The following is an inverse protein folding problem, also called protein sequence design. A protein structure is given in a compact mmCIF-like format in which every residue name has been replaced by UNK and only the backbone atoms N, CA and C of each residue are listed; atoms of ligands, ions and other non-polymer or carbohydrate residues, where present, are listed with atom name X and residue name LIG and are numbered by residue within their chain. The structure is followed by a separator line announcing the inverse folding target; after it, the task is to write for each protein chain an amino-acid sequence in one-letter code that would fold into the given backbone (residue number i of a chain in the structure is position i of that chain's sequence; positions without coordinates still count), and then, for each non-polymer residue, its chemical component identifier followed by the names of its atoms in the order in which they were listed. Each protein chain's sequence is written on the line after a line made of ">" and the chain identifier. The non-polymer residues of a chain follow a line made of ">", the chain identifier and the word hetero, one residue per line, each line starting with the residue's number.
data_IF_081977392021
#
_entry.id   IF_081977392021
#
_cell.length_a   1.000
_cell.length_b   1.000
_cell.length_c   1.000
_cell.angle_alpha   90.00
_cell.angle_beta   90.00
_cell.angle_gamma   90.00
#
_symmetry.space_group_name_H-M   'P 1'
#
loop_
_entity.id
_entity.type
_entity.pdbx_description
1 polymer ?
#
# COMPACT_ATOMS: atom_id res chain seq x y z
N UNK A 1 29.52 -9.96 -21.75
CA UNK A 1 29.45 -9.94 -20.26
C UNK A 1 28.00 -10.02 -20.52
N UNK A 2 27.53 -10.77 -19.53
CA UNK A 2 25.91 -10.42 -19.58
C UNK A 2 25.98 -9.89 -17.65
N UNK A 3 25.55 -9.02 -18.00
CA UNK A 3 24.89 -8.52 -16.46
C UNK A 3 23.31 -9.20 -16.14
N UNK A 4 23.99 -9.96 -15.34
CA UNK A 4 22.46 -10.49 -14.36
C UNK A 4 22.46 -9.41 -13.73
N UNK A 5 21.40 -8.59 -14.17
CA UNK A 5 20.67 -7.73 -13.42
C UNK A 5 20.10 -8.33 -12.58
N UNK A 6 20.35 -8.55 -11.45
CA UNK A 6 19.17 -9.43 -10.38
C UNK A 6 18.12 -8.48 -10.17
N UNK A 7 17.25 -9.65 -10.13
CA UNK A 7 16.10 -8.54 -10.01
C UNK A 7 15.35 -8.36 -8.57
N UNK A 8 16.42 -7.49 -8.00
CA UNK A 8 16.12 -6.97 -6.63
C UNK A 8 14.98 -6.86 -6.38
N UNK A 9 14.21 -7.57 -5.17
CA UNK A 9 13.03 -7.21 -4.27
C UNK A 9 12.41 -5.85 -4.44
N UNK A 10 11.59 -5.13 -5.72
CA UNK A 10 11.38 -3.66 -5.84
C UNK A 10 9.97 -3.62 -5.16
N UNK A 11 9.86 -2.34 -4.66
CA UNK A 11 8.96 -1.83 -3.84
C UNK A 11 7.71 -1.32 -5.14
N UNK A 12 7.02 -1.64 -5.07
CA UNK A 12 5.86 -1.02 -5.65
C UNK A 12 4.50 -0.43 -4.94
N UNK A 13 4.05 0.68 -5.55
CA UNK A 13 2.60 1.17 -4.76
C UNK A 13 1.29 0.15 -4.84
N UNK A 14 0.60 -0.53 -3.75
CA UNK A 14 -0.60 -1.25 -3.46
C UNK A 14 -1.66 -0.63 -3.46
N UNK A 15 -2.20 -1.10 -4.37
CA UNK A 15 -3.79 -0.46 -3.88
C UNK A 15 -4.39 -0.48 -2.35
N UNK A 16 -4.94 0.65 -2.56
CA UNK A 16 -5.97 1.33 -1.38
C UNK A 16 -7.71 0.77 -1.73
N UNK A 17 -8.01 -0.27 -0.95
CA UNK A 17 -9.43 -0.98 -1.07
C UNK A 17 -9.92 -0.30 -0.50
N UNK A 18 -9.94 0.41 1.29
CA UNK A 18 -11.38 1.56 1.74
C UNK A 18 -10.22 3.03 2.60
N UNK A 19 -10.91 3.20 2.94
CA UNK A 19 -10.46 4.47 3.80
C UNK A 19 -11.51 4.94 5.00
N UNK A 20 -11.14 5.32 6.09
CA UNK A 20 -12.18 5.74 7.39
C UNK A 20 -11.02 7.50 7.28
N UNK A 21 -11.95 8.25 7.83
CA UNK A 21 -11.64 9.27 8.50
C UNK A 21 -11.94 9.43 9.74
N UNK A 22 -10.84 9.97 10.70
CA UNK A 22 -11.09 9.73 12.12
C UNK A 22 -11.56 11.38 12.15
N UNK A 23 -12.13 11.22 13.78
CA UNK A 23 -13.37 12.77 14.01
C UNK A 23 -12.55 13.84 13.55
N UNK A 24 -11.01 14.34 13.66
CA UNK A 24 -10.81 15.03 13.62
C UNK A 24 -10.49 15.92 12.23
N UNK A 25 -10.66 14.79 11.12
CA UNK A 25 -10.69 14.84 9.57
C UNK A 25 -9.79 14.90 9.68
N UNK A 26 -8.21 14.83 10.38
CA UNK A 26 -6.88 15.15 9.55
C UNK A 26 -6.51 13.65 9.86
N UNK A 27 -6.75 12.34 10.26
CA UNK A 27 -6.16 10.84 10.35
C UNK A 27 -7.02 10.61 9.59
N UNK A 28 -6.69 10.02 8.30
CA UNK A 28 -6.80 8.57 7.34
C UNK A 28 -6.94 7.39 7.79
N UNK A 29 -7.45 6.63 8.35
CA UNK A 29 -7.06 5.19 7.80
C UNK A 29 -7.17 4.75 6.66
N UNK A 30 -6.08 4.09 6.25
CA UNK A 30 -6.69 3.28 4.87
C UNK A 30 -6.28 1.77 5.04
N UNK A 31 -7.15 1.06 4.21
CA UNK A 31 -6.64 -0.25 4.07
C UNK A 31 -6.21 -1.18 3.19
N UNK A 32 -5.64 -1.74 2.94
CA UNK A 32 -4.84 -2.34 1.77
C UNK A 32 -4.71 -3.92 2.21
N UNK A 33 -5.03 -4.91 1.13
CA UNK A 33 -5.21 -6.28 0.88
C UNK A 33 -3.86 -6.91 0.71
N UNK A 34 -3.07 -7.66 1.46
CA UNK A 34 -2.11 -7.89 1.67
C UNK A 34 -2.23 -9.60 1.46
N UNK A 35 -0.55 -10.51 0.81
CA UNK A 35 -0.84 -11.85 1.09
C UNK A 35 -1.17 -12.64 2.42
N UNK A 36 -1.52 -13.62 2.88
CA UNK A 36 -1.60 -14.55 3.83
C UNK A 36 -0.56 -14.51 4.44
N UNK A 37 -0.41 -13.78 6.00
CA UNK A 37 0.60 -14.19 6.57
C UNK A 37 1.20 -15.49 6.52
N UNK A 38 2.62 -15.49 7.01
CA UNK A 38 3.39 -17.01 6.84
C UNK A 38 2.67 -17.63 8.68
N UNK A 39 3.19 -19.00 8.73
CA UNK A 39 2.38 -19.63 9.34
C UNK A 39 3.46 -19.30 11.25
N UNK A 40 4.23 -18.21 11.20
CA UNK A 40 5.06 -17.29 12.24
C UNK A 40 4.43 -16.08 12.31
N UNK A 41 3.42 -15.92 11.80
CA UNK A 41 2.30 -14.82 11.64
C UNK A 41 2.79 -13.23 11.12
N UNK A 42 4.22 -13.64 10.47
CA UNK A 42 4.78 -12.38 9.94
C UNK A 42 4.27 -12.39 8.29
N UNK A 43 3.76 -11.21 7.64
CA UNK A 43 3.49 -10.97 6.40
C UNK A 43 4.87 -11.13 5.32
N UNK A 44 4.56 -11.48 4.39
CA UNK A 44 5.26 -11.20 3.36
C UNK A 44 6.15 -9.72 2.52
N UNK A 45 4.63 -8.75 3.04
CA UNK A 45 4.29 -8.05 2.27
C UNK A 45 4.86 -6.96 3.47
N UNK A 46 6.41 -6.20 3.10
CA UNK A 46 6.70 -4.71 3.62
C UNK A 46 6.72 -3.42 3.41
N UNK A 47 6.20 -2.63 4.31
CA UNK A 47 5.65 -1.34 4.14
C UNK A 47 6.80 -0.49 4.02
N UNK A 48 7.02 -0.33 2.31
CA UNK A 48 8.63 0.80 2.47
C UNK A 48 8.40 2.35 2.90
N UNK A 49 7.26 2.72 2.44
CA UNK A 49 7.18 4.09 2.45
C UNK A 49 5.43 4.43 2.42
N UNK A 50 5.43 5.56 3.10
CA UNK A 50 3.41 6.27 2.45
C UNK A 50 3.74 7.49 1.74
N UNK A 51 3.01 7.51 1.19
CA UNK A 51 2.52 8.69 0.81
C UNK A 51 1.65 9.99 1.22
N UNK A 52 1.70 11.29 1.58
CA UNK A 52 0.25 12.02 1.20
C UNK A 52 0.74 13.46 0.36
N UNK A 53 -0.13 13.64 -0.51
CA UNK A 53 -0.07 14.79 -1.55
C UNK A 53 -1.29 16.09 -1.22
N UNK A 54 -1.29 16.70 -0.53
CA UNK A 54 -2.44 17.39 -0.91
C UNK A 54 -2.73 18.32 -1.65
N UNK A 55 -3.89 18.94 -2.29
CA UNK A 55 -4.40 19.95 -2.89
C UNK A 55 -5.39 20.59 -2.81
N UNK A 56 -5.82 21.81 -3.29
CA UNK A 56 -7.02 22.59 -2.83
C UNK A 56 -8.37 21.35 -3.06
N UNK A 57 -8.66 20.74 -4.04
CA UNK A 57 -9.58 19.64 -4.28
C UNK A 57 -9.51 18.31 -4.18
N UNK A 58 -8.46 17.93 -4.13
CA UNK A 58 -8.12 15.85 -3.37
C UNK A 58 -7.10 15.99 -2.59
N UNK A 59 -6.65 15.10 -2.25
CA UNK A 59 -5.77 14.07 -1.54
C UNK A 59 -5.44 12.82 -1.98
N UNK A 60 -4.11 12.51 -2.06
CA UNK A 60 -3.64 11.63 -2.77
C UNK A 60 -2.92 10.90 -1.56
N UNK A 61 -2.99 9.51 -1.63
CA UNK A 61 -2.77 8.72 -1.08
C UNK A 61 -2.37 7.79 -1.49
N UNK A 62 -0.99 6.99 -0.66
CA UNK A 62 -0.17 6.13 -1.72
C UNK A 62 0.21 5.20 -0.21
N UNK A 63 0.73 3.51 -0.62
CA UNK A 63 1.38 2.76 0.11
C UNK A 63 2.69 2.36 -0.60
N UNK A 64 3.57 2.34 -0.42
CA UNK A 64 4.91 1.19 -0.84
C UNK A 64 4.96 0.20 -0.51
N UNK A 65 4.78 -1.22 -0.94
CA UNK A 65 5.05 -1.88 -0.68
C UNK A 65 6.32 -3.26 -0.78
N UNK A 66 6.72 -3.60 -0.41
CA UNK A 66 8.26 -4.60 -1.18
C UNK A 66 7.60 -5.99 -0.67
N UNK A 67 7.57 -6.66 -1.54
CA UNK A 67 7.38 -8.57 -0.98
C UNK A 67 8.91 -8.99 -0.69
N UNK A 68 9.18 -8.94 0.93
CA UNK A 68 10.51 -9.73 1.45
C UNK A 68 10.59 -11.11 1.22
N UNK A 69 9.47 -12.16 0.46
CA UNK A 69 9.66 -13.46 0.40
C UNK A 69 10.14 -13.50 -0.86
N UNK A 70 10.05 -12.44 -1.93
CA UNK A 70 9.90 -13.01 -3.67
C UNK A 70 11.57 -13.70 -3.23
N UNK A 71 11.55 -14.76 -4.60
CA UNK A 71 12.58 -15.41 -4.45
C UNK A 71 13.46 -14.50 -5.08
N UNK A 72 15.15 -14.55 -4.84
CA UNK A 72 15.69 -13.34 -5.42
C UNK A 72 16.75 -14.20 -6.59
N UNK A 73 15.98 -15.47 -6.65
CA UNK A 73 16.47 -16.70 -8.31
C UNK A 73 15.65 -16.65 -8.87
N UNK A 74 15.39 -16.53 -10.45
CA UNK A 74 14.28 -16.72 -11.34
C UNK A 74 13.67 -18.34 -11.40
N UNK A 75 14.33 -19.45 -10.25
CA UNK A 75 14.23 -20.60 -10.61
C UNK A 75 12.98 -21.02 -9.28
N UNK A 76 13.70 -19.99 -8.21
CA UNK A 76 12.68 -20.40 -6.93
C UNK A 76 10.92 -20.18 -7.48
N UNK A 77 10.19 -20.97 -6.92
CA UNK A 77 8.78 -20.89 -7.42
C UNK A 77 8.33 -20.47 -6.60
N UNK A 78 7.56 -19.13 -6.32
CA UNK A 78 6.63 -18.58 -5.35
C UNK A 78 5.24 -19.36 -5.41
N UNK A 79 4.56 -19.56 -4.33
CA UNK A 79 3.00 -20.02 -4.76
C UNK A 79 2.25 -18.87 -4.24
N UNK A 80 1.21 -18.26 -5.42
CA UNK A 80 1.12 -16.87 -5.22
C UNK A 80 -0.59 -16.76 -4.30
N UNK A 81 0.43 -16.01 -3.41
CA UNK A 81 -0.53 -16.07 -2.13
C UNK A 81 -1.52 -14.84 -2.76
N UNK A 82 -3.05 -15.55 -2.72
CA UNK A 82 -4.43 -15.09 -3.07
C UNK A 82 -3.82 -13.54 -2.02
N UNK A 83 -4.33 -12.10 -2.26
CA UNK A 83 -4.86 -11.07 -1.81
C UNK A 83 -5.85 -11.43 -0.87
N UNK A 84 -5.62 -10.77 0.59
CA UNK A 84 -7.36 -10.56 0.93
C UNK A 84 -7.08 -10.62 2.30
N UNK A 85 -6.11 -9.88 3.43
CA UNK A 85 -5.79 -9.97 4.00
C UNK A 85 -5.70 -8.50 4.90
N UNK A 86 -6.38 -8.07 5.09
CA UNK A 86 -6.55 -6.76 5.01
C UNK A 86 -5.29 -5.80 6.20
N UNK A 87 -4.70 -5.39 5.77
CA UNK A 87 -3.60 -4.22 7.20
C UNK A 87 -3.97 -2.59 6.76
N UNK A 88 -4.38 -1.79 7.89
CA UNK A 88 -4.55 -0.52 8.21
C UNK A 88 -3.42 0.33 8.43
N UNK A 89 -3.22 1.40 7.52
CA UNK A 89 -2.03 2.02 7.62
C UNK A 89 -2.54 3.74 8.41
N UNK A 90 -2.18 4.51 8.76
CA UNK A 90 -2.62 5.69 9.56
C UNK A 90 -1.61 6.69 8.46
N UNK A 91 -2.43 8.17 7.82
CA UNK A 91 -2.03 8.91 7.29
C UNK A 91 -2.68 9.89 8.15
N UNK A 92 -1.68 10.91 8.13
CA UNK A 92 -1.99 12.27 8.87
C UNK A 92 -2.20 13.43 7.27
N UNK A 93 -3.39 14.18 7.61
CA UNK A 93 -3.12 15.71 6.59
C UNK A 93 -2.95 16.87 7.33
N UNK A 94 -2.24 17.80 6.77
CA UNK A 94 -1.97 18.93 7.15
C UNK A 94 -3.20 19.82 7.50
N UNK A 95 -4.79 19.99 6.34
CA UNK A 95 -5.66 20.35 6.28
C UNK A 95 -6.81 18.99 6.60
N UNK A 96 -8.16 19.34 7.36
CA UNK A 96 -9.04 18.51 7.16
C UNK A 96 -9.45 18.19 6.06
N UNK A 97 -9.91 16.71 5.44
CA UNK A 97 -10.29 15.99 4.73
C UNK A 97 -11.65 16.46 3.73
N UNK A 98 -12.24 17.38 4.64
CA UNK A 98 -13.45 18.48 4.83
C UNK A 98 -14.14 18.11 3.16
N UNK A 99 -14.70 16.61 2.70
CA UNK A 99 -15.34 16.73 1.55
C UNK A 99 -14.24 16.39 0.43
N UNK A 100 -13.11 16.47 0.78
CA UNK A 100 -11.93 16.27 -0.76
C UNK A 100 -12.18 14.74 -1.11
N UNK A 101 -12.03 14.14 -2.29
CA UNK A 101 -11.91 13.27 -2.35
C UNK A 101 -10.55 12.33 -2.38
N UNK A 102 -10.34 11.22 -1.92
CA UNK A 102 -9.08 10.61 -1.30
C UNK A 102 -8.97 9.59 -2.81
N UNK A 103 -7.55 9.67 -3.31
CA UNK A 103 -7.28 9.40 -4.52
C UNK A 103 -6.10 8.23 -4.24
N UNK A 104 -6.01 7.58 -4.87
CA UNK A 104 -5.11 6.00 -4.81
C UNK A 104 -4.24 6.16 -6.08
N UNK A 105 -2.67 6.63 -5.42
CA UNK A 105 -2.04 6.36 -6.45
C UNK A 105 -1.11 5.44 -6.47
N UNK A 106 -1.45 4.14 -6.67
CA UNK A 106 -0.93 3.17 -7.23
C UNK A 106 -2.11 2.65 -8.84
N UNK A 107 -3.85 3.18 -8.68
CA UNK A 107 -4.73 2.87 -9.53
C UNK A 107 -5.19 4.47 -9.92
N UNK A 108 -4.64 5.39 -9.69
CA UNK A 108 -5.29 6.99 -9.75
C UNK A 108 -7.05 6.99 -10.11
N UNK A 109 -7.26 6.47 -9.12
CA UNK A 109 -8.94 5.84 -8.72
C UNK A 109 -9.18 6.22 -7.62
N UNK A 110 -10.62 6.92 -7.62
CA UNK A 110 -10.87 7.64 -5.90
C UNK A 110 -11.08 6.20 -5.20
N UNK A 111 -10.62 6.32 -3.55
CA UNK A 111 -10.76 5.72 -2.74
C UNK A 111 -12.19 5.53 -1.59
N UNK A 112 -12.62 4.51 -2.09
CA UNK A 112 -14.08 4.37 -1.48
C UNK A 112 -13.80 4.70 0.18
N UNK A 113 -14.75 5.21 0.80
CA UNK A 113 -14.87 6.07 2.58
C UNK A 113 -16.08 5.35 2.61
N UNK A 114 -15.34 4.41 3.75
CA UNK A 114 -16.53 3.49 4.51
C UNK A 114 -17.30 4.33 5.95
#
# INVERSE_FOLDING_TARGET
>A
MLLAAGCARQADWYPIESAEAGPDGRTITATILTGKPGSDGKFCDEVTGTMVSETGDRVVLGVEVRDVCEPLLPWEKRISSNMGYAREYQFHLDSPLAGRPLMDRATDQRIPML
#
